data_IF_235062619408
#
_entry.id   IF_235062619408
#
_cell.length_a   1.000
_cell.length_b   1.000
_cell.length_c   1.000
_cell.angle_alpha   90.00
_cell.angle_beta   90.00
_cell.angle_gamma   90.00
#
_symmetry.space_group_name_H-M   'P 1'
#
loop_
_entity.id
_entity.type
_entity.pdbx_description
1 polymer ?
#
# COMPACT_ATOMS: atom_id res chain seq x y z
N UNK A 1 -38.08 -38.85 11.58
CA UNK A 1 -37.93 -37.74 12.44
C UNK A 1 -35.77 -38.09 12.80
N UNK A 2 -35.20 -37.12 12.69
CA UNK A 2 -35.68 -35.96 13.00
C UNK A 2 -35.01 -34.63 11.99
N UNK A 3 -35.70 -33.41 11.94
CA UNK A 3 -34.82 -32.05 11.36
C UNK A 3 -34.35 -31.09 12.20
N UNK A 4 -33.08 -30.42 11.59
CA UNK A 4 -32.88 -29.29 12.02
C UNK A 4 -31.64 -28.96 10.95
N UNK A 5 -32.21 -27.72 10.27
CA UNK A 5 -31.85 -26.44 10.72
C UNK A 5 -30.46 -26.31 10.37
N UNK A 6 -30.36 -25.16 8.58
CA UNK A 6 -30.61 -24.10 8.97
C UNK A 6 -29.29 -22.84 9.34
N UNK A 7 -28.12 -22.40 8.58
CA UNK A 7 -27.81 -21.67 8.82
C UNK A 7 -26.08 -21.64 7.99
N UNK A 8 -25.96 -20.63 6.98
CA UNK A 8 -24.72 -19.86 7.21
C UNK A 8 -23.80 -20.62 5.73
N UNK A 9 -24.11 -20.24 4.70
CA UNK A 9 -23.11 -20.31 3.91
C UNK A 9 -22.11 -19.17 4.72
N UNK A 10 -21.20 -19.33 5.48
CA UNK A 10 -20.35 -18.67 5.96
C UNK A 10 -19.25 -18.29 4.64
N UNK A 11 -18.99 -17.13 4.69
CA UNK A 11 -18.10 -16.83 3.38
C UNK A 11 -16.68 -17.05 4.31
N UNK A 12 -16.19 -18.18 3.62
CA UNK A 12 -14.33 -18.43 4.21
C UNK A 12 -13.52 -17.28 3.46
N UNK A 13 -14.28 -15.75 3.80
CA UNK A 13 -13.30 -15.01 3.39
C UNK A 13 -11.76 -15.18 3.79
N UNK A 14 -10.72 -15.61 3.07
CA UNK A 14 -9.25 -16.18 3.82
C UNK A 14 -8.91 -15.02 4.46
N UNK A 15 -8.28 -16.01 5.94
CA UNK A 15 -7.76 -14.94 7.22
C UNK A 15 -6.91 -14.08 7.06
N UNK A 16 -6.03 -14.36 5.84
CA UNK A 16 -5.04 -13.12 5.05
C UNK A 16 -5.51 -11.69 5.17
N UNK A 17 -7.12 -11.22 5.00
CA UNK A 17 -7.67 -10.00 4.72
C UNK A 17 -7.50 -9.56 6.11
N UNK A 18 -7.40 -10.09 7.21
CA UNK A 18 -8.08 -8.71 8.20
C UNK A 18 -6.41 -8.32 9.16
N UNK A 19 -5.54 -9.26 9.20
CA UNK A 19 -4.49 -9.00 9.62
C UNK A 19 -4.16 -7.80 9.52
N UNK A 20 -4.40 -6.77 8.92
CA UNK A 20 -3.47 -5.52 8.67
C UNK A 20 -4.83 -4.84 8.62
N UNK A 21 -5.46 -4.81 8.59
CA UNK A 21 -7.34 -3.91 8.00
C UNK A 21 -6.70 -2.21 8.98
N UNK A 22 -6.15 -2.14 9.88
CA UNK A 22 -5.75 -1.10 10.71
C UNK A 22 -4.43 -0.01 9.54
N UNK A 23 -3.50 -1.20 9.33
CA UNK A 23 -2.43 -0.98 8.63
C UNK A 23 -3.32 0.07 7.70
N UNK A 24 -3.77 -0.80 6.55
CA UNK A 24 -4.46 -0.81 4.99
C UNK A 24 -5.30 0.76 5.27
N UNK A 25 -6.18 0.67 6.30
CA UNK A 25 -7.04 1.82 6.33
C UNK A 25 -5.83 3.11 6.82
N UNK A 26 -5.38 3.15 7.62
CA UNK A 26 -4.21 4.15 7.40
C UNK A 26 -3.77 4.46 6.33
N UNK A 27 -3.03 3.52 5.63
CA UNK A 27 -2.97 3.56 4.21
C UNK A 27 -3.43 4.07 3.35
N UNK A 28 -5.17 3.77 3.01
CA UNK A 28 -6.42 4.59 2.12
C UNK A 28 -6.17 5.67 2.81
N UNK A 29 -6.60 6.09 4.17
CA UNK A 29 -6.79 7.62 4.27
C UNK A 29 -5.56 8.28 3.66
N UNK A 30 -4.29 7.97 4.12
CA UNK A 30 -3.09 8.94 3.54
C UNK A 30 -3.08 9.08 1.85
N UNK A 31 -3.64 7.60 1.32
CA UNK A 31 -3.72 8.06 -0.09
C UNK A 31 -4.96 9.31 -0.93
N UNK A 32 -5.90 9.54 0.40
CA UNK A 32 -6.40 10.58 -0.14
C UNK A 32 -6.59 11.27 0.58
N UNK A 33 -5.47 11.79 1.26
CA UNK A 33 -4.87 13.08 2.11
C UNK A 33 -3.59 13.86 1.07
N UNK A 34 -2.88 12.78 0.35
CA UNK A 34 -2.55 12.88 -1.11
C UNK A 34 -2.77 13.91 -2.13
N UNK A 35 -4.08 13.65 -2.34
CA UNK A 35 -5.05 14.16 -3.39
C UNK A 35 -5.39 15.55 -2.70
N UNK A 36 -5.76 15.53 -1.31
CA UNK A 36 -6.24 16.56 -0.95
C UNK A 36 -5.20 17.86 -0.87
N UNK A 37 -3.84 17.50 -0.24
CA UNK A 37 -2.44 18.22 -0.69
C UNK A 37 -2.39 18.62 -1.85
N UNK A 38 -2.52 17.68 -2.97
CA UNK A 38 -1.77 18.28 -4.00
C UNK A 38 -2.67 19.49 -4.70
N UNK A 39 -4.20 19.08 -4.42
CA UNK A 39 -5.14 20.34 -4.74
C UNK A 39 -4.44 22.05 -4.06
N UNK A 40 -4.63 21.63 -2.70
CA UNK A 40 -4.28 22.94 -1.66
C UNK A 40 -3.01 23.46 -2.47
N UNK A 41 -1.75 22.52 -2.75
CA UNK A 41 -0.43 23.01 -2.98
C UNK A 41 -0.29 23.34 -4.56
N UNK A 42 -1.85 23.29 -5.48
CA UNK A 42 -1.71 23.32 -7.12
C UNK A 42 -1.03 25.00 -7.03
N UNK A 43 -1.56 25.69 -6.94
CA UNK A 43 -1.79 27.16 -7.07
C UNK A 43 0.37 27.41 -6.78
N UNK A 44 1.02 26.80 -5.61
CA UNK A 44 2.18 26.94 -5.57
C UNK A 44 3.11 25.78 -6.00
N UNK A 45 2.61 25.40 -7.21
CA UNK A 45 3.64 24.55 -8.17
C UNK A 45 4.16 23.17 -7.37
N UNK A 46 3.65 23.05 -6.45
CA UNK A 46 4.48 21.85 -5.58
C UNK A 46 3.57 20.40 -5.68
N UNK A 47 4.73 19.76 -6.40
CA UNK A 47 4.29 17.96 -6.60
C UNK A 47 4.09 17.13 -5.22
N UNK A 48 2.76 16.66 -4.98
CA UNK A 48 2.42 16.07 -3.94
C UNK A 48 2.29 14.33 -4.48
N UNK A 49 2.83 13.58 -3.58
CA UNK A 49 2.36 12.12 -4.48
C UNK A 49 2.53 11.16 -3.47
N UNK A 50 1.64 10.26 -3.03
CA UNK A 50 2.18 8.93 -2.00
C UNK A 50 2.89 7.56 -2.97
N UNK A 51 3.68 7.27 -1.90
CA UNK A 51 4.85 5.83 -2.91
C UNK A 51 4.85 4.77 -1.99
N UNK A 52 4.27 4.17 -2.93
CA UNK A 52 4.60 2.49 -2.02
C UNK A 52 5.96 1.65 -2.46
N UNK A 53 7.02 1.85 -1.34
CA UNK A 53 8.11 1.57 -0.94
C UNK A 53 8.14 0.16 -2.37
N UNK A 54 7.53 -1.17 -2.44
CA UNK A 54 7.05 -2.18 -2.62
C UNK A 54 7.53 -3.34 -1.13
N UNK A 55 7.43 -4.53 -1.43
CA UNK A 55 7.73 -4.73 0.26
C UNK A 55 9.12 -5.24 0.12
N UNK A 56 9.41 -4.37 1.16
CA UNK A 56 11.26 -4.26 1.67
C UNK A 56 11.27 -5.00 2.75
N UNK A 57 12.86 -5.98 2.55
CA UNK A 57 13.37 -6.30 3.67
C UNK A 57 13.87 -5.84 4.94
N UNK A 58 13.12 -4.98 5.27
CA UNK A 58 13.22 -3.89 6.67
C UNK A 58 12.37 -5.07 7.69
N UNK A 59 12.76 -4.68 9.06
CA UNK A 59 12.07 -5.50 10.75
C UNK A 59 10.82 -5.43 10.17
N UNK A 60 9.92 -4.69 9.86
CA UNK A 60 8.31 -4.44 9.47
C UNK A 60 8.18 -5.28 8.24
N UNK A 61 8.41 -5.10 6.90
CA UNK A 61 8.40 -6.19 5.49
C UNK A 61 8.85 -7.59 6.47
N UNK A 62 10.03 -8.44 6.65
CA UNK A 62 9.96 -9.52 7.21
C UNK A 62 9.56 -9.77 8.62
N UNK A 63 8.83 -9.31 9.22
CA UNK A 63 8.03 -9.42 10.48
C UNK A 63 6.71 -9.94 10.03
N UNK A 64 5.56 -8.70 9.04
CA UNK A 64 4.88 -9.57 8.06
C UNK A 64 4.94 -10.43 7.28
N UNK A 65 6.07 -10.64 6.47
CA UNK A 65 6.49 -11.61 6.23
C UNK A 65 6.11 -13.56 6.87
N UNK A 66 7.02 -13.28 8.21
CA UNK A 66 6.76 -14.31 9.14
C UNK A 66 5.11 -14.81 9.12
N UNK A 67 3.85 -13.71 9.25
CA UNK A 67 2.78 -14.17 9.53
C UNK A 67 2.43 -14.43 8.44
N UNK A 68 2.69 -14.53 7.09
CA UNK A 68 2.04 -15.00 5.86
C UNK A 68 2.93 -16.01 4.84
N UNK A 69 4.29 -16.45 6.18
CA UNK A 69 4.92 -17.75 5.08
C UNK A 69 5.55 -16.89 4.31
N UNK A 70 5.84 -15.88 3.89
CA UNK A 70 7.15 -15.43 2.99
C UNK A 70 7.49 -14.41 3.43
N UNK A 71 8.59 -14.07 2.42
CA UNK A 71 10.18 -13.03 2.89
C UNK A 71 9.80 -12.58 1.99
N UNK A 72 9.83 -10.85 2.07
CA UNK A 72 10.27 -9.89 1.25
C UNK A 72 11.16 -9.82 -0.38
N UNK A 73 11.02 -9.41 -0.91
CA UNK A 73 11.71 -9.75 -2.37
C UNK A 73 12.79 -8.76 -2.76
N UNK A 74 12.22 -7.60 -1.78
CA UNK A 74 13.44 -6.07 -2.54
C UNK A 74 14.20 -6.14 -1.41
N UNK A 75 15.28 -5.92 -1.23
CA UNK A 75 16.13 -5.13 -0.61
C UNK A 75 15.98 -3.56 -0.34
N UNK A 76 16.43 -2.86 0.99
CA UNK A 76 16.62 -1.75 0.71
C UNK A 76 16.68 -0.69 -0.05
N UNK A 77 18.32 -1.40 -0.18
CA UNK A 77 18.96 -0.49 -1.66
C UNK A 77 18.07 -0.54 -2.62
N UNK A 78 17.30 -1.75 -3.00
CA UNK A 78 16.68 -2.00 -4.52
C UNK A 78 15.72 -1.12 -4.38
N UNK A 79 14.96 -0.88 -3.31
CA UNK A 79 14.00 -0.11 -3.22
C UNK A 79 13.68 1.51 -3.29
N UNK A 80 14.57 1.93 -2.16
CA UNK A 80 15.25 3.39 -2.31
C UNK A 80 15.55 3.84 -3.48
N UNK A 81 16.40 2.74 -4.32
CA UNK A 81 17.16 3.15 -5.73
C UNK A 81 15.45 3.20 -6.86
N UNK A 82 14.89 2.66 -6.92
CA UNK A 82 13.60 2.84 -7.45
C UNK A 82 12.59 3.78 -7.37
N UNK A 83 12.68 4.02 -5.91
CA UNK A 83 11.64 5.20 -5.37
C UNK A 83 12.69 6.37 -6.22
N UNK A 84 13.95 6.63 -5.93
CA UNK A 84 14.40 7.67 -6.69
C UNK A 84 14.59 8.13 -8.14
N UNK A 85 13.94 6.36 -8.46
CA UNK A 85 14.09 6.86 -9.85
C UNK A 85 12.81 7.46 -10.44
N UNK A 86 11.61 7.10 -9.83
CA UNK A 86 10.39 7.00 -9.81
C UNK A 86 10.31 8.81 -9.33
N UNK A 87 11.12 9.04 -8.47
CA UNK A 87 10.64 10.49 -8.32
C UNK A 87 11.65 11.40 -9.63
N UNK A 88 12.58 11.13 -10.01
CA UNK A 88 12.96 11.64 -11.04
C UNK A 88 11.94 11.96 -12.42
N UNK A 89 11.37 11.56 -12.36
CA UNK A 89 10.28 11.45 -13.45
C UNK A 89 9.23 11.86 -13.37
N UNK A 90 9.22 13.03 -11.92
CA UNK A 90 7.43 13.13 -11.54
C UNK A 90 7.60 14.94 -12.53
N UNK A 91 6.35 15.31 -12.47
CA UNK A 91 5.72 16.15 -13.03
C UNK A 91 4.60 16.72 -12.93
N UNK A 92 4.24 18.22 -12.54
CA UNK A 92 2.89 18.34 -11.88
C UNK A 92 1.52 17.88 -12.28
N UNK A 93 1.50 16.65 -13.53
CA UNK A 93 0.60 15.85 -13.72
C UNK A 93 0.43 14.93 -13.12
N UNK A 94 1.53 14.72 -12.78
CA UNK A 94 1.38 13.65 -11.41
C UNK A 94 1.33 13.42 -10.02
N UNK A 95 0.98 15.35 -9.48
CA UNK A 95 0.62 15.08 -8.12
C UNK A 95 -0.95 14.75 -7.96
N UNK A 96 -0.90 14.53 -6.98
CA UNK A 96 -2.48 13.70 -6.13
C UNK A 96 -1.99 11.77 -6.46
N UNK A 97 -1.26 11.77 -7.41
CA UNK A 97 -1.03 9.88 -7.54
C UNK A 97 -0.64 9.36 -6.30
N UNK A 98 -0.84 7.86 -6.94
CA UNK A 98 -0.41 6.88 -5.94
C UNK A 98 0.20 5.79 -6.53
N UNK A 99 2.14 6.33 -6.44
CA UNK A 99 2.68 5.47 -6.72
C UNK A 99 3.34 4.05 -6.51
N UNK A 100 3.68 2.94 -7.45
CA UNK A 100 4.41 1.76 -6.90
C UNK A 100 6.43 1.95 -7.41
N UNK A 101 7.11 1.77 -6.57
CA UNK A 101 8.19 1.79 -6.36
C UNK A 101 9.08 0.60 -7.28
N UNK A 102 9.15 1.28 -8.80
CA UNK A 102 10.07 0.53 -9.77
C UNK A 102 8.96 0.04 -10.88
N UNK A 103 7.86 0.36 -11.07
CA UNK A 103 6.89 0.47 -12.34
C UNK A 103 7.32 1.50 -13.14
N UNK A 104 7.90 1.58 -14.49
CA UNK A 104 8.38 1.92 -14.99
C UNK A 104 7.73 2.19 -16.59
#
# INVERSE_FOLDING_TARGET
GEGSGGGAGGSVVPHLASGFMWYKSSKAALNMETLVMARSLAAEDIIVVSMSPGWVATEMGISCGKWVGMSPPLSTPQSVQNMLQALSQLSLADSGSCLEAGRG
#
